data_IF_043258561126
#
_entry.id   IF_043258561126
#
_cell.length_a   1.000
_cell.length_b   1.000
_cell.length_c   1.000
_cell.angle_alpha   90.00
_cell.angle_beta   90.00
_cell.angle_gamma   90.00
#
_symmetry.space_group_name_H-M   'P 1'
#
loop_
_entity.id
_entity.type
_entity.pdbx_description
1 polymer ?
#
# COMPACT_ATOMS: atom_id res chain seq x y z
N UNK A 1 -3.94 -19.08 -15.27
CA UNK A 1 -4.64 -18.37 -14.42
C UNK A 1 -3.86 -18.20 -13.10
N UNK A 2 -3.69 -17.69 -12.89
CA UNK A 2 -2.91 -17.25 -11.60
C UNK A 2 -4.07 -16.73 -10.11
N UNK A 3 -3.45 -16.88 -9.39
CA UNK A 3 -4.25 -16.11 -8.35
C UNK A 3 -4.33 -15.15 -7.84
N UNK A 4 -4.96 -14.22 -7.54
CA UNK A 4 -5.21 -12.99 -7.20
C UNK A 4 -3.86 -12.13 -6.58
N UNK A 5 -3.48 -10.93 -7.40
CA UNK A 5 -2.53 -10.39 -6.30
C UNK A 5 -2.95 -9.72 -5.07
N UNK A 6 -1.79 -9.90 -4.17
CA UNK A 6 -2.49 -9.58 -2.74
C UNK A 6 -1.28 -8.31 -2.32
N UNK A 7 -2.31 -7.27 -1.83
CA UNK A 7 -2.21 -5.98 -1.64
C UNK A 7 -2.19 -5.97 -0.04
N UNK A 8 -1.36 -5.78 0.68
CA UNK A 8 -1.04 -4.92 1.87
C UNK A 8 -1.45 -3.64 2.34
N UNK A 9 -2.84 -3.30 2.88
CA UNK A 9 -3.05 -2.30 3.42
C UNK A 9 -2.88 -1.31 4.95
N UNK A 10 -2.47 -0.95 4.79
CA UNK A 10 -2.20 -0.39 6.34
C UNK A 10 -2.70 1.09 6.41
N UNK A 11 -4.08 1.32 7.39
CA UNK A 11 -4.70 2.32 7.60
C UNK A 11 -5.33 2.10 8.41
N UNK A 12 -5.61 3.18 9.34
CA UNK A 12 -5.99 2.89 11.16
C UNK A 12 -7.84 3.58 10.64
N UNK A 13 -7.86 4.26 9.84
CA UNK A 13 -9.60 4.91 9.65
C UNK A 13 -10.17 3.53 9.07
N UNK A 14 -11.07 3.08 9.70
CA UNK A 14 -12.29 1.88 9.30
C UNK A 14 -12.92 2.20 8.07
N UNK A 15 -13.61 3.35 7.99
CA UNK A 15 -14.08 3.82 6.88
C UNK A 15 -13.04 3.71 5.34
N UNK A 16 -12.39 4.03 5.55
CA UNK A 16 -11.56 4.30 4.60
C UNK A 16 -10.44 2.84 4.08
N UNK A 17 -10.77 2.39 5.23
CA UNK A 17 -10.15 0.73 5.61
C UNK A 17 -11.28 -0.19 4.25
N UNK A 18 -12.19 -0.39 4.81
CA UNK A 18 -13.74 -0.66 3.74
C UNK A 18 -13.82 -0.21 2.75
N UNK A 19 -13.61 1.03 2.22
CA UNK A 19 -13.73 1.82 0.83
C UNK A 19 -12.69 1.44 -0.09
N UNK A 20 -11.18 1.40 0.49
CA UNK A 20 -10.19 1.07 -0.48
C UNK A 20 -10.35 -0.56 -0.49
N UNK A 21 -10.77 -1.96 0.52
CA UNK A 21 -10.85 -3.02 0.58
C UNK A 21 -11.67 -2.72 -0.28
N UNK A 22 -13.12 -2.54 -0.71
CA UNK A 22 -13.81 -2.99 -1.35
C UNK A 22 -13.97 -2.28 -3.26
N UNK A 23 -12.89 -1.29 -3.12
CA UNK A 23 -12.20 -0.68 -4.07
C UNK A 23 -11.31 -1.45 -5.45
N UNK A 24 -10.31 -2.21 -4.20
CA UNK A 24 -9.16 -2.96 -4.91
C UNK A 24 -9.32 -4.58 -4.70
N UNK A 25 -10.51 -4.80 -3.83
CA UNK A 25 -10.43 -6.23 -4.01
C UNK A 25 -11.55 -6.65 -4.69
N UNK A 26 -13.10 -6.40 -4.50
CA UNK A 26 -14.41 -6.32 -5.13
C UNK A 26 -14.86 -5.75 -6.42
N UNK A 27 -13.91 -5.06 -6.74
CA UNK A 27 -13.98 -4.33 -7.98
C UNK A 27 -12.73 -4.73 -8.71
N UNK A 28 -11.74 -4.60 -8.36
CA UNK A 28 -9.99 -4.58 -8.90
C UNK A 28 -9.78 -6.24 -9.07
N UNK A 29 -10.34 -6.56 -8.27
CA UNK A 29 -9.70 -8.26 -7.81
C UNK A 29 -8.62 -8.35 -7.13
N UNK A 30 -7.93 -8.12 -6.74
CA UNK A 30 -6.91 -8.22 -5.39
C UNK A 30 -7.37 -8.79 -4.50
N UNK A 31 -6.70 -9.64 -3.75
CA UNK A 31 -6.57 -9.95 -2.44
C UNK A 31 -6.05 -9.15 -1.55
N UNK A 32 -7.00 -8.51 -0.80
CA UNK A 32 -6.84 -6.76 -0.02
C UNK A 32 -6.65 -7.89 1.72
N UNK A 33 -5.23 -7.60 2.13
CA UNK A 33 -5.26 -7.19 3.86
C UNK A 33 -5.20 -6.49 4.56
N UNK A 34 -6.34 -6.18 5.03
CA UNK A 34 -5.76 -4.74 5.73
C UNK A 34 -5.32 -4.60 7.17
N UNK A 35 -4.34 -3.88 7.62
CA UNK A 35 -4.14 -4.06 8.96
C UNK A 35 -3.85 -2.21 9.36
N UNK A 36 -4.16 -2.64 10.76
CA UNK A 36 -4.21 -0.99 11.41
C UNK A 36 -3.12 -0.54 12.02
N UNK A 37 -1.84 -0.86 11.90
CA UNK A 37 -1.00 0.09 12.39
C UNK A 37 0.20 -0.45 11.93
N UNK A 38 1.11 0.58 11.67
CA UNK A 38 2.61 0.28 11.24
C UNK A 38 2.89 -1.48 11.55
N UNK A 39 3.18 -1.50 12.80
CA UNK A 39 3.66 -2.85 13.53
C UNK A 39 2.91 -3.96 12.90
N UNK A 40 1.55 -3.70 13.25
CA UNK A 40 0.67 -5.08 12.66
C UNK A 40 1.28 -5.38 10.93
N UNK A 41 0.93 -4.07 10.11
CA UNK A 41 1.29 -4.69 8.95
C UNK A 41 3.11 -5.03 8.72
N UNK A 42 3.88 -4.92 9.25
CA UNK A 42 5.06 -5.09 9.90
C UNK A 42 5.10 -6.63 9.33
N UNK A 43 4.38 -7.22 10.73
CA UNK A 43 4.22 -8.68 11.02
C UNK A 43 3.09 -8.90 9.87
N UNK A 44 2.68 -8.47 9.23
CA UNK A 44 1.61 -9.62 8.05
C UNK A 44 2.68 -9.44 6.58
N UNK A 45 3.74 -8.57 6.27
CA UNK A 45 4.31 -9.16 5.43
C UNK A 45 4.89 -10.72 5.62
N UNK A 46 5.37 -10.96 6.69
CA UNK A 46 5.52 -12.47 6.46
C UNK A 46 4.60 -13.51 6.25
N UNK A 47 3.54 -13.19 7.36
CA UNK A 47 2.43 -13.75 7.13
C UNK A 47 1.48 -14.22 5.20
N UNK A 48 1.30 -12.29 5.05
CA UNK A 48 0.57 -12.77 3.82
C UNK A 48 1.08 -12.79 2.31
N UNK A 49 2.72 -12.32 2.78
CA UNK A 49 3.24 -12.55 1.57
C UNK A 49 2.91 -11.53 0.40
N UNK A 50 2.95 -9.99 0.53
CA UNK A 50 1.62 -9.41 -0.18
C UNK A 50 2.92 -9.15 -1.40
N UNK A 51 1.98 -8.59 -2.89
CA UNK A 51 2.65 -8.27 -3.96
C UNK A 51 3.21 -6.94 -3.87
N UNK A 52 2.34 -6.02 -2.88
CA UNK A 52 2.41 -4.20 -2.88
C UNK A 52 1.97 -3.96 -1.56
N UNK A 53 2.41 -3.09 -1.01
CA UNK A 53 1.99 -2.43 0.25
C UNK A 53 1.58 -0.98 -0.20
N UNK A 54 0.33 -0.70 0.26
CA UNK A 54 -0.43 0.01 -0.05
C UNK A 54 -0.19 1.35 1.90
N UNK A 55 0.33 2.19 1.99
CA UNK A 55 0.63 2.67 2.96
C UNK A 55 0.25 4.00 3.45
N UNK A 56 -0.58 4.16 4.11
CA UNK A 56 -1.29 5.46 4.50
C UNK A 56 -0.29 6.45 5.34
N UNK A 57 0.29 7.46 5.12
CA UNK A 57 1.46 8.20 6.01
C UNK A 57 0.48 8.90 6.90
N UNK A 58 -0.54 9.01 6.75
CA UNK A 58 -1.18 10.25 7.42
C UNK A 58 -2.39 9.43 9.02
N UNK A 59 -1.52 8.24 9.95
CA UNK A 59 -1.97 7.71 11.06
C UNK A 59 -1.58 8.35 11.92
N UNK A 60 -2.22 8.59 12.85
CA UNK A 60 -1.63 8.97 14.31
C UNK A 60 -0.69 8.15 14.84
N UNK A 61 0.39 9.12 15.02
CA UNK A 61 1.54 7.69 16.05
C UNK A 61 2.53 7.23 15.70
N UNK A 62 2.26 7.05 14.08
CA UNK A 62 3.04 6.26 12.92
C UNK A 62 3.90 7.54 12.06
N UNK A 63 5.08 6.65 12.43
CA UNK A 63 5.88 7.52 10.61
C UNK A 63 6.09 6.70 9.94
N UNK A 64 5.57 7.08 8.56
CA UNK A 64 5.67 6.60 7.79
C UNK A 64 6.78 6.17 6.77
N UNK A 65 7.99 6.88 7.35
CA UNK A 65 9.48 6.48 7.09
C UNK A 65 9.83 5.90 7.36
N UNK A 66 9.77 5.55 8.96
CA UNK A 66 9.83 4.31 9.89
C UNK A 66 9.45 2.99 9.41
N UNK A 67 8.27 2.84 8.44
CA UNK A 67 7.80 2.09 8.23
C UNK A 67 8.22 1.50 6.79
N UNK A 68 8.49 2.59 6.21
CA UNK A 68 9.40 2.21 5.03
C UNK A 68 10.71 1.45 5.35
N UNK A 69 11.26 2.54 6.01
CA UNK A 69 13.01 1.55 6.59
C UNK A 69 12.90 0.34 6.94
N UNK A 70 11.90 -0.09 7.40
CA UNK A 70 12.10 -1.14 8.21
C UNK A 70 11.89 -2.25 7.35
N UNK A 71 10.62 -2.09 5.91
CA UNK A 71 10.54 -2.66 5.18
C UNK A 71 11.82 -2.94 4.25
N UNK A 72 12.57 -1.79 3.95
CA UNK A 72 13.63 -1.99 3.11
C UNK A 72 14.48 -2.47 3.88
N UNK A 73 14.72 -2.82 5.01
CA UNK A 73 15.58 -3.10 6.08
C UNK A 73 15.61 -4.90 6.07
N UNK A 74 14.16 -5.53 5.62
CA UNK A 74 14.33 -6.68 6.13
C UNK A 74 14.46 -7.37 4.03
N UNK A 75 15.44 -8.51 4.18
CA UNK A 75 15.51 -9.42 2.88
C UNK A 75 14.28 -9.70 2.51
N UNK A 76 13.03 -10.09 2.95
CA UNK A 76 12.18 -10.50 2.15
C UNK A 76 11.00 -9.34 2.05
N UNK A 77 10.82 -8.09 2.56
CA UNK A 77 10.28 -6.97 1.64
C UNK A 77 11.33 -5.75 1.25
N UNK A 78 12.74 -6.30 0.73
CA UNK A 78 13.75 -5.17 0.57
C UNK A 78 13.20 -4.44 -0.69
N UNK A 79 12.96 -5.45 -2.22
CA UNK A 79 11.91 -5.18 -3.37
C UNK A 79 10.68 -4.91 -3.21
N UNK A 80 9.60 -5.27 -2.42
CA UNK A 80 8.80 -5.52 -2.30
C UNK A 80 8.27 -4.02 -2.67
N UNK A 81 7.31 -3.48 -3.48
CA UNK A 81 6.86 -2.39 -3.96
C UNK A 81 5.74 -1.43 -3.05
N UNK A 82 6.12 -0.43 -2.73
CA UNK A 82 5.64 0.24 -1.54
C UNK A 82 5.04 1.98 -1.92
N UNK A 83 3.83 1.53 -2.18
CA UNK A 83 2.80 2.60 -2.65
C UNK A 83 2.29 3.31 -1.39
N UNK A 84 2.45 4.93 -1.10
CA UNK A 84 1.60 5.84 0.11
C UNK A 84 1.19 6.77 -0.47
N UNK A 85 -0.38 6.25 0.38
CA UNK A 85 -1.46 7.35 0.62
C UNK A 85 -0.90 8.87 1.19
N UNK A 86 -1.11 9.70 0.93
CA UNK A 86 -0.70 11.18 1.39
C UNK A 86 -1.37 12.21 1.06
N UNK A 87 -1.54 13.11 2.22
CA UNK A 87 -2.52 14.47 1.29
C UNK A 87 -1.65 14.95 0.85
N UNK A 88 -0.51 15.40 1.00
CA UNK A 88 0.51 16.24 0.34
C UNK A 88 1.49 15.70 -0.37
N UNK A 89 1.40 16.48 -1.32
CA UNK A 89 2.46 15.87 -2.68
C UNK A 89 3.89 16.22 -2.67
N UNK A 90 4.45 17.17 -1.85
CA UNK A 90 5.66 17.98 -1.43
C UNK A 90 6.49 16.58 -0.61
N UNK A 91 5.82 15.80 0.50
CA UNK A 91 6.24 15.03 1.23
C UNK A 91 6.39 13.89 0.53
N UNK A 92 5.77 13.54 -0.58
CA UNK A 92 5.79 12.54 -1.64
C UNK A 92 7.28 12.37 -2.04
N UNK A 93 8.05 13.42 -2.80
CA UNK A 93 9.40 13.41 -2.70
C UNK A 93 10.37 12.80 -1.87
N UNK A 94 10.32 13.09 -0.56
CA UNK A 94 11.08 12.66 0.28
C UNK A 94 10.92 11.14 0.79
N UNK A 95 9.44 10.44 0.34
CA UNK A 95 9.05 9.22 0.71
C UNK A 95 9.61 8.53 -0.98
N UNK A 96 9.53 9.11 -1.69
CA UNK A 96 10.39 8.18 -3.52
C UNK A 96 12.07 8.76 -3.22
N UNK A 97 12.51 9.34 -2.84
CA UNK A 97 13.73 9.33 -2.50
C UNK A 97 13.88 8.73 -1.05
N UNK A 98 13.09 7.67 -0.53
CA UNK A 98 13.84 6.87 0.87
C UNK A 98 13.26 5.54 0.26
N UNK A 99 12.58 5.54 -0.76
CA UNK A 99 12.84 4.47 -1.61
C UNK A 99 11.22 3.21 -1.89
N UNK A 100 10.39 4.45 -1.55
CA UNK A 100 8.95 4.61 -2.10
C UNK A 100 8.57 4.28 -3.63
N UNK A 101 7.85 3.19 -4.39
CA UNK A 101 7.65 2.78 -5.12
C UNK A 101 6.60 4.01 -6.52
N UNK A 102 5.73 4.52 -4.89
CA UNK A 102 5.20 5.96 -5.73
C UNK A 102 4.25 6.44 -4.44
N UNK A 103 3.62 7.44 -5.52
CA UNK A 103 2.42 8.28 -4.42
C UNK A 103 1.22 8.43 -4.86
N UNK A 104 0.10 8.36 -3.84
CA UNK A 104 -1.15 8.59 -4.46
C UNK A 104 -1.59 9.63 -3.66
N UNK A 105 -2.06 10.82 -4.04
CA UNK A 105 -2.78 11.84 -3.27
C UNK A 105 -3.55 11.62 -2.79
N UNK A 106 -4.32 12.23 -1.14
CA UNK A 106 -5.71 12.31 -0.87
C UNK A 106 -6.25 13.20 -1.61
N UNK A 107 -7.37 14.17 -1.28
CA UNK A 107 -8.78 12.31 -2.08
C UNK A 107 -8.65 11.86 -3.50
N UNK A 108 -8.80 10.82 -3.40
CA UNK A 108 -8.81 10.20 -4.36
C UNK A 108 -10.13 9.54 -5.07
N UNK A 109 -10.50 9.90 -6.33
CA UNK A 109 -11.08 9.32 -6.87
C UNK A 109 -11.14 7.43 -7.02
N UNK A 110 -12.65 6.71 -6.62
CA UNK A 110 -12.63 5.68 -6.52
C UNK A 110 -11.98 4.30 -7.64
N UNK A 111 -12.00 5.16 -9.23
CA UNK A 111 -11.58 4.41 -10.00
C UNK A 111 -9.91 4.98 -10.37
N UNK A 112 -9.73 6.24 -9.68
CA UNK A 112 -8.55 6.65 -10.09
C UNK A 112 -7.56 5.85 -9.18
N UNK A 113 -7.97 5.61 -8.19
CA UNK A 113 -7.43 4.36 -7.31
C UNK A 113 -6.93 3.38 -7.92
N UNK A 114 -8.10 2.34 -8.29
CA UNK A 114 -7.37 1.39 -8.72
C UNK A 114 -6.69 1.45 -10.05
N UNK A 115 -6.91 2.28 -11.08
CA UNK A 115 -5.89 2.72 -12.10
C UNK A 115 -4.49 2.71 -11.81
N UNK A 116 -4.40 3.74 -10.63
CA UNK A 116 -2.96 4.18 -9.73
C UNK A 116 -2.69 2.81 -9.29
N UNK A 117 -3.52 2.35 -8.90
CA UNK A 117 -2.60 0.84 -8.42
C UNK A 117 -2.01 0.02 -9.26
N UNK A 118 -3.27 -0.23 -10.33
CA UNK A 118 -2.88 -1.80 -11.27
C UNK A 118 -1.46 -0.76 -12.00
N UNK A 119 -1.52 0.61 -12.35
CA UNK A 119 -0.37 0.75 -12.81
C UNK A 119 0.98 0.78 -11.71
N UNK A 120 1.13 0.46 -11.12
CA UNK A 120 2.38 0.66 -9.97
C UNK A 120 2.91 -1.01 -10.00
N UNK A 121 1.26 -1.71 -9.93
CA UNK A 121 1.48 -3.03 -9.45
C UNK A 121 2.16 -3.69 -11.09
N UNK A 122 1.79 -3.05 -12.14
CA UNK A 122 2.73 -3.39 -13.37
C UNK A 122 2.05 -4.53 -13.72
N UNK A 123 3.20 -5.21 -14.21
CA UNK A 123 3.07 -6.83 -14.29
C UNK A 123 2.41 -7.79 -13.36
N UNK A 124 2.09 -7.48 -12.34
CA UNK A 124 1.13 -8.25 -11.00
C UNK A 124 -0.49 -8.32 -11.15
N UNK A 125 -0.79 -7.06 -12.28
CA UNK A 125 -1.69 -7.31 -12.73
C UNK A 125 -2.70 -8.28 -13.70
N UNK A 126 -3.19 -9.22 -13.52
CA UNK A 126 -3.33 -10.68 -14.47
C UNK A 126 -3.92 -9.93 -15.66
N UNK A 127 -3.40 -10.69 -16.79
CA UNK A 127 -3.59 -10.36 -18.21
C UNK A 127 -5.39 -10.67 -18.96
#
# INVERSE_FOLDING_TARGET
MGQAKRILYIEDETDLQWLVKHILGSVGGFDVRVCSSGDEGLRAVGEFAPDLVLLDVMMPGMDGFSVLRALRARPESAALPVVLLTARTPEGDEYLRAGAQGVIAKPFEPAALLERVRAFAGDLVPA
#
